data_IF_138680320525
#
_entry.id   IF_138680320525
#
_cell.length_a   1.000
_cell.length_b   1.000
_cell.length_c   1.000
_cell.angle_alpha   90.00
_cell.angle_beta   90.00
_cell.angle_gamma   90.00
#
_symmetry.space_group_name_H-M   'P 1'
#
loop_
_entity.id
_entity.type
_entity.pdbx_description
1 polymer ?
#
# COMPACT_ATOMS: atom_id res chain seq x y z
N UNK A 1 15.54 21.81 15.53
CA UNK A 1 14.38 20.77 15.56
C UNK A 1 15.12 19.87 15.57
N UNK A 2 15.37 19.26 16.59
CA UNK A 2 15.79 17.75 16.88
C UNK A 2 16.16 17.10 15.53
N UNK A 3 17.66 16.52 15.83
CA UNK A 3 17.34 15.31 14.30
C UNK A 3 17.43 13.90 14.70
N UNK A 4 16.00 13.26 14.81
CA UNK A 4 15.63 12.05 15.59
C UNK A 4 16.95 10.80 15.06
N UNK A 5 17.34 11.36 14.19
CA UNK A 5 19.03 10.16 13.78
C UNK A 5 19.51 10.45 14.95
N UNK A 6 20.32 11.22 14.93
CA UNK A 6 21.63 11.74 15.62
C UNK A 6 21.36 11.64 17.21
N UNK A 7 19.97 11.48 17.53
CA UNK A 7 19.29 11.74 18.74
C UNK A 7 18.97 9.92 19.23
N UNK A 8 19.57 9.13 17.99
CA UNK A 8 19.29 7.73 18.90
C UNK A 8 17.61 7.29 18.72
N UNK A 9 16.84 8.60 18.16
CA UNK A 9 15.18 8.14 18.86
C UNK A 9 14.45 7.52 17.56
N UNK A 10 15.10 7.64 16.13
CA UNK A 10 14.59 6.43 15.16
C UNK A 10 16.31 6.10 14.77
N UNK A 11 16.58 5.19 15.15
CA UNK A 11 17.72 4.10 14.32
C UNK A 11 17.08 3.54 12.51
N UNK A 12 18.42 4.17 12.21
CA UNK A 12 18.16 3.45 10.22
C UNK A 12 18.30 2.27 10.28
N UNK A 13 17.76 1.40 9.62
CA UNK A 13 18.17 0.12 9.52
C UNK A 13 20.08 -0.34 8.66
N UNK A 14 19.91 1.00 7.96
CA UNK A 14 21.45 0.65 7.77
C UNK A 14 21.74 2.05 7.81
N UNK A 15 23.23 2.39 7.99
CA UNK A 15 23.57 3.92 8.31
C UNK A 15 25.14 3.62 7.40
N UNK A 16 25.27 4.40 6.32
CA UNK A 16 26.54 4.30 5.57
C UNK A 16 27.43 5.47 5.48
N UNK A 17 28.79 5.64 5.63
CA UNK A 17 29.14 6.47 5.24
C UNK A 17 30.29 6.91 4.12
N UNK A 18 29.97 6.80 3.02
CA UNK A 18 30.38 7.16 1.53
C UNK A 18 32.00 7.36 1.66
N UNK A 19 32.88 7.61 1.38
CA UNK A 19 34.22 8.18 0.96
C UNK A 19 33.78 9.58 0.35
N UNK A 20 34.36 10.62 0.84
CA UNK A 20 34.39 12.22 0.42
C UNK A 20 34.87 12.05 -1.24
N UNK A 21 35.95 11.79 -1.53
CA UNK A 21 36.71 11.21 -2.10
C UNK A 21 35.44 10.69 -3.55
N UNK A 22 34.65 10.09 -3.65
CA UNK A 22 33.86 9.86 -4.56
C UNK A 22 32.84 11.04 -4.64
N UNK A 23 32.28 11.85 -3.93
CA UNK A 23 31.41 12.86 -4.26
C UNK A 23 32.42 13.97 -5.00
N UNK A 24 33.70 13.96 -4.38
CA UNK A 24 34.76 14.91 -4.71
C UNK A 24 35.42 14.72 -6.52
N UNK A 25 34.93 13.06 -6.90
CA UNK A 25 34.95 12.68 -7.98
C UNK A 25 34.05 13.33 -9.20
N UNK A 26 32.88 13.67 -8.71
CA UNK A 26 31.60 14.06 -9.24
C UNK A 26 31.97 15.42 -10.28
N UNK A 27 32.24 15.12 -11.54
CA UNK A 27 32.22 16.45 -12.32
C UNK A 27 31.20 17.56 -12.52
N UNK A 28 30.22 16.79 -12.56
CA UNK A 28 29.14 17.50 -12.61
C UNK A 28 28.21 17.41 -11.24
N UNK A 29 28.65 17.34 -10.74
CA UNK A 29 28.15 17.38 -9.29
C UNK A 29 26.70 18.53 -8.56
N UNK A 30 25.88 18.31 -8.33
CA UNK A 30 25.72 16.76 -7.61
C UNK A 30 24.19 16.24 -8.64
N UNK A 31 24.45 16.32 -10.17
CA UNK A 31 23.75 15.95 -10.79
C UNK A 31 23.90 14.23 -11.41
N UNK A 32 25.21 13.98 -12.19
CA UNK A 32 25.57 12.93 -12.50
C UNK A 32 27.27 12.66 -12.17
N UNK A 33 27.17 11.47 -11.91
CA UNK A 33 28.80 10.41 -11.71
C UNK A 33 29.47 10.61 -13.65
N UNK A 34 29.94 11.66 -13.77
CA UNK A 34 30.35 11.80 -15.46
C UNK A 34 31.86 11.50 -15.67
N UNK A 35 32.80 10.88 -14.42
CA UNK A 35 34.07 10.48 -14.38
C UNK A 35 34.46 8.92 -14.17
N UNK A 36 35.18 8.85 -14.52
CA UNK A 36 36.25 7.54 -14.92
C UNK A 36 36.57 7.34 -12.81
N UNK A 37 35.53 6.48 -12.23
CA UNK A 37 35.52 6.40 -10.62
C UNK A 37 36.86 5.29 -10.33
N UNK A 38 37.94 4.80 -9.55
CA UNK A 38 38.66 4.23 -8.88
C UNK A 38 37.95 2.67 -8.77
N UNK A 39 38.82 1.56 -9.07
CA UNK A 39 38.08 0.80 -8.48
C UNK A 39 37.54 0.59 -6.81
N UNK A 40 38.53 1.38 -6.19
CA UNK A 40 38.35 1.40 -4.57
C UNK A 40 36.85 2.42 -4.39
N UNK A 41 36.21 3.14 -5.05
CA UNK A 41 35.36 3.88 -5.22
C UNK A 41 34.32 3.68 -5.77
N UNK A 42 34.27 2.10 -7.17
CA UNK A 42 32.97 1.83 -7.49
C UNK A 42 31.94 1.33 -6.60
N UNK A 43 31.90 0.33 -5.10
CA UNK A 43 30.91 0.18 -4.58
C UNK A 43 30.44 1.16 -3.80
N UNK A 44 30.93 2.38 -3.82
CA UNK A 44 30.18 3.19 -3.06
C UNK A 44 28.93 4.10 -4.52
N UNK A 45 28.50 3.48 -5.60
CA UNK A 45 27.80 4.30 -6.43
C UNK A 45 26.56 3.15 -6.19
N UNK A 46 26.46 2.02 -5.56
CA UNK A 46 25.80 1.00 -5.01
C UNK A 46 24.95 1.92 -3.85
N UNK A 47 24.82 2.68 -3.67
CA UNK A 47 24.38 4.02 -2.44
C UNK A 47 22.77 4.42 -3.53
N UNK A 48 22.71 4.62 -4.88
CA UNK A 48 21.71 4.52 -5.71
C UNK A 48 21.40 3.38 -6.37
N UNK A 49 20.68 2.92 -6.02
CA UNK A 49 19.88 1.67 -6.36
C UNK A 49 19.68 1.56 -8.03
N UNK A 50 20.64 1.41 -8.81
CA UNK A 50 20.28 1.47 -10.50
C UNK A 50 19.81 -0.60 -10.10
N UNK A 51 18.72 -0.72 -11.67
CA UNK A 51 18.21 -1.83 -11.24
C UNK A 51 18.86 -1.85 -12.75
N UNK A 52 19.35 -3.14 -13.13
CA UNK A 52 19.79 -3.45 -14.41
C UNK A 52 19.11 -3.71 -15.60
N UNK A 53 19.09 -2.99 -16.70
CA UNK A 53 18.12 -2.77 -17.69
C UNK A 53 19.08 -4.36 -19.05
N UNK A 54 19.80 -5.25 -18.04
CA UNK A 54 19.97 -6.03 -19.27
C UNK A 54 19.84 -7.19 -19.28
N UNK A 55 19.08 -7.72 -19.46
CA UNK A 55 17.88 -8.46 -19.51
C UNK A 55 18.37 -9.93 -18.85
N UNK A 56 19.68 -9.88 -17.77
CA UNK A 56 20.21 -10.86 -17.19
C UNK A 56 19.33 -11.39 -15.81
N UNK A 57 17.98 -11.45 -15.65
CA UNK A 57 17.04 -10.72 -14.39
C UNK A 57 17.09 -12.12 -14.06
N UNK A 58 16.86 -12.57 -12.07
CA UNK A 58 16.30 -13.39 -11.69
C UNK A 58 15.58 -13.04 -10.62
N UNK A 59 14.72 -14.08 -9.50
CA UNK A 59 14.48 -13.58 -8.32
C UNK A 59 15.57 -12.77 -7.33
N UNK A 60 16.22 -13.10 -7.36
CA UNK A 60 17.36 -12.82 -6.78
C UNK A 60 17.90 -11.57 -6.56
N UNK A 61 17.59 -10.68 -8.22
CA UNK A 61 17.70 -9.16 -8.17
C UNK A 61 16.42 -8.46 -8.08
N UNK A 62 15.27 -9.18 -7.53
CA UNK A 62 14.30 -8.28 -6.52
C UNK A 62 14.41 -7.60 -5.23
N UNK A 63 15.86 -8.72 -4.46
CA UNK A 63 16.00 -8.45 -3.26
C UNK A 63 16.69 -7.17 -3.53
N UNK A 64 16.83 -6.56 -2.13
CA UNK A 64 17.19 -5.27 -1.68
C UNK A 64 18.25 -5.57 -2.45
N UNK A 65 19.25 -4.56 -2.85
CA UNK A 65 21.13 -4.64 -3.23
C UNK A 65 21.62 -5.22 -1.61
N UNK A 66 20.75 -5.01 -0.58
CA UNK A 66 21.53 -4.82 0.87
C UNK A 66 20.91 -6.00 1.44
N UNK A 67 20.09 -6.92 0.59
CA UNK A 67 19.89 -8.19 1.12
C UNK A 67 20.34 -9.50 -0.11
N UNK A 68 20.91 -8.72 -1.11
CA UNK A 68 21.62 -10.27 -1.77
C UNK A 68 23.22 -10.74 -1.76
N UNK A 69 23.71 -10.85 -2.42
CA UNK A 69 25.35 -10.64 -2.34
C UNK A 69 26.32 -9.55 -1.94
N UNK A 70 25.61 -8.36 -2.90
CA UNK A 70 25.77 -6.95 -2.70
C UNK A 70 26.00 -6.25 -1.45
N UNK A 71 25.51 -6.85 -0.39
CA UNK A 71 25.58 -6.47 0.79
C UNK A 71 27.28 -6.77 1.78
N UNK A 72 27.55 -7.98 1.21
CA UNK A 72 29.26 -7.67 1.49
C UNK A 72 29.74 -7.33 1.16
N UNK A 73 29.98 -6.46 0.06
CA UNK A 73 30.61 -5.04 -0.46
C UNK A 73 30.74 -4.06 -0.22
N UNK A 74 29.71 -3.56 0.17
CA UNK A 74 28.83 -1.62 -0.21
C UNK A 74 28.69 -2.00 1.63
N UNK A 75 27.98 -2.83 2.16
CA UNK A 75 27.26 -2.44 3.56
C UNK A 75 28.77 -3.10 4.37
N UNK A 76 29.57 -3.90 3.99
CA UNK A 76 30.87 -4.19 4.87
C UNK A 76 32.25 -3.24 4.71
N UNK A 77 32.08 -2.52 3.69
CA UNK A 77 33.12 -1.16 3.43
C UNK A 77 32.55 0.03 4.22
N UNK A 78 31.06 0.38 3.82
CA UNK A 78 30.77 1.62 4.10
C UNK A 78 29.96 2.02 4.77
N UNK A 79 29.17 0.77 5.86
CA UNK A 79 28.45 0.67 7.07
C UNK A 79 29.27 1.32 8.41
N UNK A 80 28.64 2.25 9.13
CA UNK A 80 29.14 2.82 10.49
C UNK A 80 27.90 3.06 11.10
N UNK A 81 28.13 3.57 12.63
CA UNK A 81 27.85 4.01 13.34
C UNK A 81 27.23 5.60 13.14
N UNK A 82 26.23 5.94 13.62
CA UNK A 82 25.75 7.60 13.44
C UNK A 82 26.15 8.03 14.34
N UNK A 83 26.76 8.99 13.61
CA UNK A 83 27.54 10.24 14.13
C UNK A 83 27.22 11.22 14.91
N UNK A 84 27.67 11.67 16.14
CA UNK A 84 26.86 12.45 17.11
C UNK A 84 26.54 13.88 16.73
N UNK A 85 27.95 13.98 15.16
CA UNK A 85 26.99 15.20 14.65
C UNK A 85 27.34 15.01 12.85
N UNK A 86 26.36 15.17 12.07
CA UNK A 86 26.16 15.47 10.50
C UNK A 86 27.23 16.09 9.80
N UNK A 87 28.43 16.10 9.97
CA UNK A 87 29.27 16.83 9.05
C UNK A 87 28.88 17.14 7.53
N UNK A 88 28.57 18.52 7.27
CA UNK A 88 28.60 19.27 5.80
C UNK A 88 29.88 19.44 5.14
N UNK A 89 30.14 18.66 4.05
CA UNK A 89 31.73 19.34 3.50
C UNK A 89 31.16 19.73 2.04
N UNK A 90 32.38 21.07 1.85
CA UNK A 90 32.19 21.69 0.07
C UNK A 90 32.56 20.80 -0.69
N UNK A 91 32.04 21.00 -1.56
CA UNK A 91 32.33 20.35 -3.12
C UNK A 91 33.43 21.47 -4.04
N UNK A 92 34.38 21.00 -4.69
CA UNK A 92 34.94 21.97 -5.61
C UNK A 92 34.30 23.44 -6.60
N UNK A 93 32.80 23.06 -6.47
CA UNK A 93 31.87 23.97 -7.25
C UNK A 93 31.23 24.65 -6.61
N UNK A 94 31.41 24.91 -5.42
CA UNK A 94 30.80 25.53 -4.01
C UNK A 94 29.90 24.71 -3.65
N UNK A 95 29.06 23.61 -3.84
CA UNK A 95 27.81 23.27 -3.74
C UNK A 95 28.60 22.41 -2.67
N UNK A 96 27.67 21.48 -1.38
CA UNK A 96 27.71 21.27 -0.46
C UNK A 96 27.31 19.69 -0.21
N UNK A 97 27.85 18.90 0.26
CA UNK A 97 27.41 17.28 0.30
C UNK A 97 27.63 16.80 2.06
N UNK A 98 26.82 15.80 2.54
CA UNK A 98 27.10 15.11 3.60
C UNK A 98 27.37 13.85 3.07
N UNK A 99 28.13 13.00 3.60
CA UNK A 99 29.11 11.82 2.96
C UNK A 99 28.35 10.52 3.86
N UNK A 100 26.89 10.94 4.08
CA UNK A 100 26.09 10.18 5.09
C UNK A 100 24.71 9.82 4.31
N UNK A 101 24.43 8.02 4.40
CA UNK A 101 23.32 7.84 4.08
C UNK A 101 22.36 7.09 4.83
N UNK A 102 21.17 7.04 5.08
CA UNK A 102 20.72 6.70 5.97
C UNK A 102 18.88 5.77 5.46
N UNK A 103 19.50 4.57 5.53
CA UNK A 103 17.85 3.69 5.18
C UNK A 103 17.24 3.37 5.85
N UNK A 104 16.18 3.71 5.75
CA UNK A 104 14.65 3.67 6.51
C UNK A 104 14.08 2.61 6.13
N UNK A 105 13.23 1.42 6.19
CA UNK A 105 12.09 0.82 5.64
C UNK A 105 11.06 1.61 5.57
N UNK A 106 10.14 1.74 4.60
CA UNK A 106 8.81 2.93 4.63
C UNK A 106 7.56 2.72 5.85
N UNK A 107 7.65 1.79 6.23
CA UNK A 107 6.76 1.67 7.81
C UNK A 107 7.35 2.07 8.84
N UNK A 108 8.72 2.82 8.71
CA UNK A 108 9.02 3.87 9.82
C UNK A 108 9.00 4.88 10.25
N UNK A 109 7.96 5.35 9.01
CA UNK A 109 6.96 6.77 8.46
C UNK A 109 5.96 6.60 9.53
N UNK A 110 4.96 5.57 9.67
CA UNK A 110 4.23 5.28 10.60
C UNK A 110 4.55 5.84 12.28
N UNK A 111 5.75 5.71 12.55
CA UNK A 111 6.41 5.81 13.65
C UNK A 111 5.80 7.30 13.78
N UNK A 112 6.17 8.26 12.68
CA UNK A 112 6.09 9.38 12.79
C UNK A 112 4.35 10.07 13.21
N UNK A 113 3.79 9.34 12.51
CA UNK A 113 2.38 9.48 12.76
C UNK A 113 1.90 9.19 14.03
N UNK A 114 2.46 8.57 14.51
CA UNK A 114 2.05 8.23 16.31
C UNK A 114 2.47 9.31 17.19
N UNK A 115 3.88 9.03 17.03
CA UNK A 115 4.83 9.86 17.82
C UNK A 115 4.71 11.57 17.53
N UNK A 116 3.79 12.08 16.46
CA UNK A 116 3.32 13.37 16.34
C UNK A 116 2.02 13.49 16.91
N UNK A 117 1.07 12.77 16.99
CA UNK A 117 -0.57 12.80 17.30
C UNK A 117 -0.20 13.98 18.81
N UNK A 118 -0.74 14.99 18.61
CA UNK A 118 -1.04 15.72 19.85
C UNK A 118 0.04 16.61 19.99
N UNK A 119 1.11 16.58 19.51
CA UNK A 119 2.43 17.29 19.75
C UNK A 119 2.47 18.36 18.38
N UNK A 120 2.00 18.45 17.74
CA UNK A 120 2.54 19.40 16.18
C UNK A 120 2.32 20.70 16.83
N UNK A 121 2.20 21.44 18.26
CA UNK A 121 2.57 22.67 18.62
C UNK A 121 3.53 22.38 19.78
N UNK A 122 4.00 21.38 19.77
CA UNK A 122 4.76 21.53 21.36
C UNK A 122 5.79 22.58 21.67
N UNK A 123 6.35 23.25 20.74
CA UNK A 123 6.86 24.69 20.74
C UNK A 123 5.80 25.60 20.78
N UNK A 124 4.79 25.79 20.89
CA UNK A 124 3.88 26.99 20.92
C UNK A 124 3.47 27.16 22.79
N UNK A 125 4.17 25.65 23.26
CA UNK A 125 3.49 25.48 24.91
C UNK A 125 4.68 25.29 25.67
N UNK A 126 5.70 24.84 25.02
CA UNK A 126 6.88 24.23 26.00
C UNK A 126 8.06 24.57 25.46
N UNK A 127 9.19 25.55 26.53
CA UNK A 127 10.53 25.49 25.96
C UNK A 127 11.13 24.50 24.81
N UNK A 128 12.13 24.99 24.08
CA UNK A 128 12.59 24.75 22.90
C UNK A 128 13.59 23.03 24.03
N UNK A 129 14.19 23.37 25.31
CA UNK A 129 14.65 21.85 25.68
C UNK A 129 13.71 21.04 26.41
N UNK A 130 12.94 21.55 26.91
CA UNK A 130 11.75 20.68 27.54
C UNK A 130 11.13 20.00 26.32
N UNK A 131 10.52 20.53 25.37
CA UNK A 131 9.70 19.92 24.00
C UNK A 131 10.79 18.96 23.38
N UNK A 132 11.84 19.50 23.29
CA UNK A 132 12.95 18.18 22.69
C UNK A 132 13.09 17.03 23.16
N UNK A 133 13.45 17.13 24.91
CA UNK A 133 13.60 16.27 25.57
C UNK A 133 12.49 15.15 25.35
N UNK A 134 10.91 15.65 25.48
CA UNK A 134 9.88 14.95 25.73
C UNK A 134 9.61 14.52 24.33
N UNK A 135 9.95 15.04 22.79
CA UNK A 135 9.66 14.48 21.80
C UNK A 135 10.38 13.35 21.03
N UNK A 136 11.73 13.65 21.76
CA UNK A 136 13.03 12.64 21.85
C UNK A 136 11.99 11.04 22.67
N UNK A 137 11.94 11.22 23.50
CA UNK A 137 11.30 10.47 24.65
C UNK A 137 10.15 9.33 23.54
N UNK A 138 9.32 10.39 23.29
CA UNK A 138 8.29 9.98 22.67
C UNK A 138 8.71 8.74 21.41
N UNK A 139 9.16 9.31 20.69
CA UNK A 139 9.60 8.96 19.33
C UNK A 139 10.80 7.61 19.59
N UNK A 140 11.43 7.82 20.85
CA UNK A 140 12.26 6.26 21.28
C UNK A 140 10.76 5.55 21.31
N UNK A 141 9.84 5.65 22.26
CA UNK A 141 9.08 4.71 23.25
C UNK A 141 8.15 4.16 21.97
N UNK A 142 7.43 4.91 20.92
CA UNK A 142 6.55 4.92 20.03
C UNK A 142 7.94 3.69 18.62
N UNK A 143 8.67 4.17 18.46
CA UNK A 143 9.26 3.40 17.70
C UNK A 143 10.02 2.13 18.62
N UNK A 144 10.48 1.64 19.70
CA UNK A 144 10.12 0.44 20.38
C UNK A 144 8.97 -0.24 20.25
N UNK A 145 8.08 0.14 20.48
CA UNK A 145 6.77 -0.68 20.37
C UNK A 145 6.17 -1.21 18.78
N UNK A 146 6.70 -0.06 17.82
CA UNK A 146 6.66 -0.73 16.62
C UNK A 146 7.81 -1.58 15.96
N UNK A 147 8.80 -1.69 16.42
CA UNK A 147 10.06 -2.54 16.24
C UNK A 147 9.47 -4.09 17.03
N UNK A 148 9.08 -4.04 18.45
CA UNK A 148 8.41 -5.03 18.98
C UNK A 148 7.55 -5.60 18.33
N UNK A 149 6.40 -4.80 18.11
CA UNK A 149 4.90 -5.10 17.61
C UNK A 149 4.82 -5.65 15.72
N UNK A 150 5.60 -4.76 15.50
CA UNK A 150 4.95 -4.88 13.95
C UNK A 150 6.25 -4.94 12.82
N UNK A 151 7.46 -4.76 12.95
CA UNK A 151 8.58 -5.08 12.58
C UNK A 151 8.80 -6.01 11.69
N UNK A 152 8.29 -7.55 11.99
CA UNK A 152 8.26 -8.47 10.89
C UNK A 152 7.29 -8.74 10.19
N UNK A 153 6.32 -8.03 10.82
CA UNK A 153 4.80 -7.77 9.76
C UNK A 153 5.34 -6.81 8.06
N UNK A 154 5.48 -5.82 8.89
CA UNK A 154 6.10 -4.85 7.66
C UNK A 154 7.50 -5.04 6.78
N UNK A 155 8.18 -5.59 7.40
CA UNK A 155 9.32 -6.47 6.77
C UNK A 155 8.72 -7.22 6.20
N UNK A 156 8.08 -8.28 6.10
CA UNK A 156 7.44 -9.19 4.90
C UNK A 156 6.80 -8.50 4.27
N UNK A 157 5.85 -7.41 4.32
CA UNK A 157 4.99 -6.81 3.40
C UNK A 157 6.35 -6.08 2.36
N UNK A 158 7.47 -5.33 3.00
CA UNK A 158 8.36 -4.44 1.83
C UNK A 158 8.84 -5.50 1.06
N UNK A 159 9.20 -6.67 1.46
CA UNK A 159 9.81 -7.84 0.13
C UNK A 159 8.96 -7.85 -0.82
N UNK A 160 7.80 -8.41 -0.51
CA UNK A 160 6.21 -8.29 -1.31
C UNK A 160 6.10 -7.52 -2.18
N UNK A 161 5.58 -6.29 -1.19
CA UNK A 161 5.41 -5.31 -2.17
C UNK A 161 6.26 -4.42 -2.71
N UNK A 162 7.57 -4.21 -2.83
CA UNK A 162 8.86 -4.21 -3.97
C UNK A 162 9.04 -4.92 -4.98
N UNK A 163 9.05 -6.40 -4.67
CA UNK A 163 9.09 -7.35 -5.47
C UNK A 163 8.17 -7.01 -6.66
N UNK A 164 6.50 -7.21 -6.43
CA UNK A 164 5.79 -7.08 -7.34
C UNK A 164 5.48 -5.55 -7.59
N UNK A 165 6.17 -4.76 -7.14
CA UNK A 165 5.79 -2.98 -8.24
C UNK A 165 7.18 -3.11 -9.25
N UNK A 166 7.80 -3.80 -8.98
CA UNK A 166 9.06 -3.96 -9.82
C UNK A 166 8.81 -4.54 -11.08
N UNK A 167 8.01 -5.99 -10.77
CA UNK A 167 7.33 -6.34 -11.72
C UNK A 167 6.09 -5.77 -12.38
N UNK A 168 5.13 -5.14 -11.93
CA UNK A 168 4.24 -4.99 -12.53
C UNK A 168 4.61 -3.49 -13.49
N UNK A 169 5.73 -2.49 -12.82
CA UNK A 169 6.37 -1.20 -13.46
C UNK A 169 6.81 -1.63 -14.98
N UNK A 170 7.41 -2.71 -15.07
CA UNK A 170 8.23 -3.50 -15.55
C UNK A 170 7.48 -4.49 -16.83
N UNK A 171 6.47 -3.51 -17.50
CA UNK A 171 5.43 -3.71 -18.62
C UNK A 171 6.34 -5.29 -19.54
N UNK A 172 5.82 -6.02 -19.80
CA UNK A 172 6.58 -7.20 -20.24
C UNK A 172 6.66 -7.09 -21.11
N UNK A 173 7.78 -7.62 -22.10
CA UNK A 173 7.81 -9.01 -22.44
C UNK A 173 9.45 -9.58 -22.25
N UNK A 174 10.42 -9.13 -21.28
CA UNK A 174 11.61 -9.37 -20.93
C UNK A 174 11.54 -10.78 -19.41
N UNK A 175 10.80 -10.45 -18.87
CA UNK A 175 10.45 -11.70 -17.76
C UNK A 175 9.39 -12.64 -17.62
N UNK A 176 9.79 -13.64 -17.67
CA UNK A 176 8.69 -14.75 -17.69
C UNK A 176 8.50 -15.22 -15.97
N UNK A 177 8.49 -14.76 -15.45
CA UNK A 177 8.28 -14.98 -13.71
C UNK A 177 6.56 -14.55 -13.58
N UNK A 178 6.27 -15.55 -13.09
CA UNK A 178 4.61 -15.68 -12.65
C UNK A 178 4.41 -15.06 -11.20
N UNK A 179 3.29 -14.44 -10.80
CA UNK A 179 3.14 -13.91 -9.04
C UNK A 179 3.01 -15.13 -8.20
N UNK A 180 3.26 -16.33 -9.04
CA UNK A 180 3.32 -17.35 -7.76
C UNK A 180 4.48 -17.65 -7.59
N UNK A 181 5.68 -18.07 -8.34
CA UNK A 181 6.99 -17.61 -8.46
C UNK A 181 7.50 -17.19 -7.41
N UNK A 182 6.97 -15.39 -7.28
CA UNK A 182 7.43 -14.52 -7.23
C UNK A 182 6.93 -14.70 -4.93
N UNK A 183 5.79 -15.08 -5.48
CA UNK A 183 4.99 -15.35 -4.20
C UNK A 183 6.16 -16.28 -3.28
N UNK A 184 6.14 -17.72 -3.75
CA UNK A 184 7.06 -18.83 -3.52
C UNK A 184 8.34 -18.00 -2.52
N UNK A 185 9.31 -17.32 -3.83
CA UNK A 185 10.31 -17.03 -3.41
C UNK A 185 10.22 -16.16 -2.55
N UNK A 186 10.03 -15.13 -2.25
CA UNK A 186 9.51 -14.09 -1.07
C UNK A 186 9.40 -15.01 0.56
N UNK A 187 8.67 -15.95 0.05
CA UNK A 187 7.92 -17.14 1.56
C UNK A 187 9.47 -17.45 1.77
N UNK A 188 10.05 -18.03 0.78
CA UNK A 188 11.15 -18.74 1.26
C UNK A 188 12.19 -18.05 1.92
N UNK A 189 12.65 -16.67 1.15
CA UNK A 189 13.53 -15.46 1.18
C UNK A 189 12.76 -14.83 3.14
N UNK A 190 11.86 -14.57 3.43
CA UNK A 190 11.51 -13.93 4.60
C UNK A 190 10.93 -15.65 6.05
N UNK A 191 11.23 -16.21 5.55
CA UNK A 191 10.57 -17.62 6.37
C UNK A 191 9.29 -17.70 6.93
N UNK A 192 8.39 -16.79 5.59
CA UNK A 192 7.35 -16.79 5.72
C UNK A 192 6.30 -18.29 5.79
N UNK A 193 5.38 -18.48 6.45
CA UNK A 193 3.85 -19.14 5.90
C UNK A 193 2.82 -18.94 5.57
N UNK A 194 1.66 -19.33 5.58
CA UNK A 194 0.14 -18.66 5.05
C UNK A 194 -0.01 -18.27 6.56
N UNK A 195 -0.13 -19.70 7.51
CA UNK A 195 -0.04 -18.96 9.35
C UNK A 195 0.05 -18.07 9.51
N UNK A 196 1.22 -17.85 9.46
CA UNK A 196 2.25 -16.32 10.28
C UNK A 196 1.42 -15.76 9.20
N UNK A 197 1.33 -15.34 7.65
CA UNK A 197 0.63 -13.98 6.75
C UNK A 197 -0.51 -13.93 7.93
N UNK A 198 -1.51 -14.63 7.57
CA UNK A 198 -2.86 -15.00 8.75
C UNK A 198 -2.68 -14.10 9.78
N UNK A 199 -1.61 -14.33 10.71
CA UNK A 199 -1.51 -13.67 12.08
C UNK A 199 -1.30 -12.04 11.85
N UNK A 200 -0.24 -12.02 10.88
CA UNK A 200 0.16 -10.43 10.52
C UNK A 200 -1.00 -9.80 10.00
N UNK A 201 -2.21 -10.54 8.54
CA UNK A 201 -3.18 -9.83 8.54
C UNK A 201 -4.12 -9.18 9.96
N UNK A 202 -4.37 -10.03 11.01
CA UNK A 202 -5.02 -9.46 12.37
C UNK A 202 -4.27 -8.60 12.61
N UNK A 203 -2.98 -8.36 12.63
CA UNK A 203 -2.15 -6.83 13.61
C UNK A 203 -2.72 -5.96 12.74
N UNK A 204 -2.71 -6.09 11.59
CA UNK A 204 -2.81 -4.83 10.76
C UNK A 204 -4.10 -4.38 10.72
N UNK A 205 -5.33 -5.35 11.18
CA UNK A 205 -6.71 -4.93 10.99
C UNK A 205 -7.00 -4.05 12.66
N UNK A 206 -6.20 -4.85 13.22
CA UNK A 206 -5.87 -3.91 14.92
C UNK A 206 -5.52 -2.79 14.90
N UNK A 207 -4.78 -2.84 14.32
CA UNK A 207 -3.76 -1.32 13.66
C UNK A 207 -4.47 -0.41 13.39
N UNK A 208 -5.66 -0.87 12.37
CA UNK A 208 -6.47 -0.18 11.14
C UNK A 208 -7.75 0.19 12.23
N UNK A 209 -8.19 -0.29 12.71
CA UNK A 209 -9.02 -0.01 13.55
C UNK A 209 -8.89 0.88 14.96
N UNK A 210 -7.85 0.74 15.51
CA UNK A 210 -7.11 1.90 16.36
C UNK A 210 -6.73 3.22 15.81
N UNK A 211 -6.47 3.47 14.49
CA UNK A 211 -6.29 4.61 13.31
C UNK A 211 -7.69 4.75 12.97
N UNK A 212 -8.61 4.00 12.86
CA UNK A 212 -9.84 4.96 12.31
C UNK A 212 -10.28 5.49 13.03
N UNK A 213 -10.18 4.85 14.82
CA UNK A 213 -10.59 5.57 16.10
C UNK A 213 -10.27 7.02 15.78
N UNK A 214 -8.97 7.25 15.78
CA UNK A 214 -7.96 8.84 15.88
C UNK A 214 -8.36 9.61 15.21
N UNK A 215 -9.04 8.73 13.51
CA UNK A 215 -9.10 9.35 12.67
C UNK A 215 -10.68 9.88 12.46
N UNK A 216 -11.39 9.25 13.24
CA UNK A 216 -13.05 10.26 13.48
C UNK A 216 -12.98 10.73 15.02
N UNK A 217 -11.89 10.45 15.57
CA UNK A 217 -11.41 12.19 16.91
C UNK A 217 -10.85 13.03 15.97
N UNK A 218 -10.79 13.28 14.56
CA UNK A 218 -10.23 14.24 14.19
C UNK A 218 -8.55 14.70 14.24
N UNK A 219 -8.20 13.48 13.89
CA UNK A 219 -6.67 13.85 14.10
C UNK A 219 -6.06 13.45 13.14
N UNK A 220 -5.23 14.73 12.49
CA UNK A 220 -4.89 15.23 11.26
C UNK A 220 -4.12 14.53 10.48
N UNK A 221 -2.78 13.15 11.10
CA UNK A 221 -2.00 12.44 9.83
C UNK A 221 -2.75 11.24 9.93
N UNK A 222 -3.72 10.75 10.56
CA UNK A 222 -4.24 9.41 10.37
C UNK A 222 -5.16 9.20 9.42
N UNK A 223 -6.06 10.02 8.69
CA UNK A 223 -6.57 9.91 7.00
C UNK A 223 -5.48 8.98 5.92
N UNK A 224 -4.41 9.71 5.77
CA UNK A 224 -3.09 9.48 4.93
C UNK A 224 -2.41 8.40 5.15
N UNK A 225 -2.39 7.81 6.65
CA UNK A 225 -1.65 7.00 6.90
C UNK A 225 -2.25 5.70 6.89
N UNK A 226 -3.68 5.78 7.57
CA UNK A 226 -5.00 4.75 7.35
C UNK A 226 -5.17 4.56 5.07
N UNK A 227 -5.08 5.29 4.61
CA UNK A 227 -5.08 4.72 3.09
C UNK A 227 -3.72 4.27 2.67
N UNK A 228 -2.44 4.33 3.26
CA UNK A 228 -1.60 3.40 2.83
C UNK A 228 -1.66 2.35 3.57
N UNK A 229 -1.87 2.28 4.73
CA UNK A 229 -2.17 0.63 5.27
C UNK A 229 -3.56 0.15 4.68
N UNK A 230 -4.29 0.91 4.67
CA UNK A 230 -5.10 -0.37 3.45
C UNK A 230 -4.11 -0.87 2.10
N UNK A 231 -3.66 -0.08 2.01
CA UNK A 231 -2.42 -0.35 0.56
C UNK A 231 -1.71 -1.44 1.12
N UNK A 232 -1.05 -1.95 1.94
CA UNK A 232 -0.68 -2.55 3.21
C UNK A 232 -1.36 -3.76 3.39
N UNK A 233 -2.07 -4.00 3.87
CA UNK A 233 -3.75 -4.65 3.99
C UNK A 233 -3.96 -5.61 2.69
N UNK A 234 -3.81 -4.25 1.76
CA UNK A 234 -4.17 -5.39 0.06
C UNK A 234 -3.27 -5.82 -0.31
N UNK A 235 -1.90 -5.65 -0.16
CA UNK A 235 -1.04 -6.49 -0.48
C UNK A 235 -0.33 -7.85 -0.09
N UNK A 236 -0.99 -8.02 1.37
CA UNK A 236 -0.91 -8.91 2.45
C UNK A 236 -2.49 -10.13 1.84
N UNK A 237 -3.40 -9.58 1.87
CA UNK A 237 -4.37 -10.23 1.05
C UNK A 237 -4.23 -11.25 -0.20
N UNK A 238 -3.97 -10.44 -1.07
CA UNK A 238 -3.24 -10.97 -2.51
C UNK A 238 -2.31 -11.92 -1.97
N UNK A 239 -1.16 -11.22 -1.48
CA UNK A 239 -0.19 -12.70 -1.16
C UNK A 239 -0.61 -13.97 -0.40
N UNK A 240 -1.49 -13.30 0.65
CA UNK A 240 -2.44 -14.77 0.78
C UNK A 240 -3.17 -15.73 -0.45
N UNK A 241 -3.24 -15.05 -0.74
CA UNK A 241 -4.74 -15.42 -2.17
C UNK A 241 -3.75 -16.37 -3.04
N UNK A 242 -2.81 -16.20 -3.64
CA UNK A 242 -1.56 -16.49 -4.24
C UNK A 242 -1.27 -17.69 -3.95
N UNK A 243 -0.36 -17.81 -2.05
CA UNK A 243 0.49 -18.61 -1.48
C UNK A 243 -1.10 -19.93 -1.36
N UNK A 244 -2.05 -19.46 -0.99
CA UNK A 244 -2.71 -20.54 -0.72
C UNK A 244 -3.92 -20.99 -1.58
N UNK A 245 -3.86 -20.35 -2.82
CA UNK A 245 -4.73 -20.59 -4.30
C UNK A 245 -6.25 -20.59 -3.41
N UNK A 246 -6.99 -20.08 -2.40
CA UNK A 246 -7.81 -19.97 -2.36
C UNK A 246 -8.44 -18.11 -2.55
N UNK A 247 -9.75 -18.01 -2.87
CA UNK A 247 -10.09 -16.83 -3.33
C UNK A 247 -10.40 -16.08 -2.06
N UNK A 248 -10.41 -14.53 -2.28
CA UNK A 248 -10.60 -13.73 -1.49
C UNK A 248 -11.91 -13.54 -0.60
N UNK A 249 -13.36 -14.31 -0.89
CA UNK A 249 -14.14 -14.47 -0.62
C UNK A 249 -13.56 -15.59 1.10
N UNK A 250 -13.21 -16.26 1.11
CA UNK A 250 -12.92 -17.26 1.97
C UNK A 250 -12.28 -16.19 3.18
N UNK A 251 -11.64 -15.33 2.62
CA UNK A 251 -10.70 -14.69 3.82
C UNK A 251 -11.82 -13.40 4.38
N UNK A 252 -11.96 -12.85 3.44
CA UNK A 252 -13.44 -12.23 3.77
C UNK A 252 -14.24 -12.59 4.60
N UNK A 253 -15.05 -13.73 4.49
CA UNK A 253 -15.38 -14.30 5.39
C UNK A 253 -14.69 -15.16 6.47
N UNK A 254 -13.23 -15.37 6.47
CA UNK A 254 -12.73 -15.63 7.68
C UNK A 254 -12.60 -13.88 9.00
N UNK A 255 -12.21 -12.98 8.03
CA UNK A 255 -12.68 -11.68 9.20
C UNK A 255 -13.67 -10.88 8.99
N UNK A 256 -14.89 -11.06 9.41
CA UNK A 256 -16.23 -10.46 9.48
C UNK A 256 -16.47 -11.26 10.72
N UNK A 257 -17.42 -10.40 11.21
CA UNK A 257 -18.05 -10.49 12.57
C UNK A 257 -19.22 -11.22 12.60
N UNK A 258 -19.33 -12.71 11.51
CA UNK A 258 -20.13 -13.37 11.19
C UNK A 258 -20.09 -14.57 12.77
N UNK A 259 -18.59 -14.86 12.67
CA UNK A 259 -18.31 -16.11 13.14
C UNK A 259 -18.17 -16.14 14.88
N UNK A 260 -17.93 -15.08 15.58
CA UNK A 260 -17.39 -14.60 17.21
C UNK A 260 -17.75 -13.56 17.44
N UNK A 261 -18.07 -13.20 18.48
CA UNK A 261 -17.84 -11.77 19.14
C UNK A 261 -16.30 -11.36 19.48
N UNK A 262 -15.64 -10.80 18.10
CA UNK A 262 -14.61 -10.09 18.17
C UNK A 262 -14.76 -8.66 18.41
N UNK A 263 -14.58 -7.92 19.65
CA UNK A 263 -14.37 -6.38 19.21
C UNK A 263 -13.03 -5.78 19.39
N UNK A 264 -12.20 -6.92 18.83
CA UNK A 264 -10.57 -6.72 18.60
C UNK A 264 -10.14 -6.34 17.50
N UNK A 265 -10.26 -6.69 15.84
CA UNK A 265 -10.28 -6.43 14.55
C UNK A 265 -11.30 -5.62 13.90
N UNK A 266 -11.17 -5.05 12.90
CA UNK A 266 -12.10 -4.10 11.98
C UNK A 266 -12.08 -5.39 10.86
N UNK A 267 -13.20 -5.42 10.33
CA UNK A 267 -13.82 -6.37 9.63
C UNK A 267 -13.04 -6.03 8.23
N UNK A 268 -12.25 -7.05 7.15
CA UNK A 268 -11.03 -7.03 6.09
C UNK A 268 -12.43 -6.47 5.13
N UNK A 269 -13.45 -6.30 4.77
CA UNK A 269 -14.65 -5.69 3.78
C UNK A 269 -14.74 -4.00 4.27
N UNK A 270 -14.60 -3.83 5.53
CA UNK A 270 -14.57 -1.98 5.62
C UNK A 270 -13.04 -1.76 5.53
N UNK A 271 -12.39 -3.20 5.62
CA UNK A 271 -10.81 -2.07 5.18
C UNK A 271 -10.44 -1.72 3.45
N UNK A 272 -11.05 -3.00 2.69
CA UNK A 272 -10.36 -2.61 1.28
C UNK A 272 -11.60 -2.43 0.67
N UNK A 273 -11.91 -1.42 0.21
CA UNK A 273 -13.21 -1.43 -0.68
C UNK A 273 -13.14 -1.81 -2.07
N UNK A 274 -13.11 -3.54 -1.99
CA UNK A 274 -13.06 -4.27 -3.67
C UNK A 274 -14.41 -3.19 -4.00
N UNK A 275 -14.44 -2.91 -4.88
CA UNK A 275 -15.33 -2.28 -6.25
C UNK A 275 -16.56 -3.25 -6.51
N UNK A 276 -15.97 -4.81 -6.10
CA UNK A 276 -16.67 -5.81 -6.24
C UNK A 276 -18.03 -5.93 -5.08
N UNK A 277 -17.40 -5.76 -4.29
CA UNK A 277 -18.39 -6.19 -2.79
C UNK A 277 -19.28 -4.67 -2.52
N UNK A 278 -18.64 -3.43 -2.91
CA UNK A 278 -19.53 -2.21 -2.71
C UNK A 278 -20.81 -2.42 -3.65
N UNK A 279 -20.58 -2.49 -5.34
CA UNK A 279 -21.05 -2.77 -6.42
C UNK A 279 -22.20 -4.09 -5.85
N UNK A 280 -21.87 -4.91 -4.96
CA UNK A 280 -22.38 -6.46 -4.86
C UNK A 280 -23.69 -6.07 -3.43
N UNK A 281 -23.34 -5.10 -2.98
CA UNK A 281 -23.92 -4.10 -1.66
C UNK A 281 -25.15 -3.34 -2.21
N UNK A 282 -24.26 -2.49 -3.15
CA UNK A 282 -25.19 -1.46 -3.69
C UNK A 282 -26.57 -2.53 -4.54
N UNK A 283 -26.29 -3.38 -5.22
CA UNK A 283 -26.74 -3.95 -5.86
C UNK A 283 -28.16 -4.73 -5.10
N UNK A 284 -27.48 -5.37 -4.33
CA UNK A 284 -28.71 -5.99 -2.93
C UNK A 284 -29.47 -5.10 -2.30
N UNK A 285 -28.92 -3.65 -2.24
CA UNK A 285 -29.74 -2.74 -1.38
C UNK A 285 -30.43 -2.11 -2.47
N UNK A 286 -30.45 -1.77 -3.38
CA UNK A 286 -31.03 -0.74 -4.50
C UNK A 286 -31.88 -1.19 -5.36
N UNK A 287 -31.35 -2.31 -6.01
CA UNK A 287 -32.11 -2.94 -6.99
C UNK A 287 -33.13 -3.34 -7.26
N UNK A 288 -33.73 -3.99 -5.46
CA UNK A 288 -35.03 -4.02 -5.23
C UNK A 288 -36.01 -2.84 -5.34
N UNK A 289 -35.75 -1.99 -5.01
CA UNK A 289 -36.61 -0.63 -5.25
C UNK A 289 -36.67 -0.16 -6.57
N UNK A 290 -35.71 -0.36 -7.80
CA UNK A 290 -35.94 -0.05 -9.28
C UNK A 290 -36.30 -1.10 -9.89
N UNK A 291 -36.82 -2.40 -9.19
CA UNK A 291 -37.66 -3.69 -9.89
C UNK A 291 -38.50 -4.31 -8.90
N UNK A 292 -39.32 -3.32 -8.74
CA UNK A 292 -40.88 -3.53 -7.60
C UNK A 292 -41.77 -4.68 -8.42
N UNK A 293 -41.99 -3.82 -9.94
CA UNK A 293 -42.96 -4.71 -10.41
C UNK A 293 -42.00 -6.45 -10.95
N UNK A 294 -40.86 -6.73 -11.23
CA UNK A 294 -40.29 -7.65 -11.57
C UNK A 294 -40.03 -8.57 -10.09
N UNK A 295 -40.16 -8.12 -9.23
CA UNK A 295 -40.18 -8.36 -7.71
C UNK A 295 -41.63 -8.93 -7.30
N UNK A 296 -43.16 -8.24 -7.50
CA UNK A 296 -44.22 -8.43 -7.58
C UNK A 296 -44.45 -9.48 -8.68
N UNK A 297 -44.10 -9.52 -9.96
CA UNK A 297 -44.46 -10.70 -10.69
C UNK A 297 -43.45 -12.06 -10.06
N UNK A 298 -42.81 -12.27 -9.43
CA UNK A 298 -41.89 -13.39 -8.60
C UNK A 298 -40.42 -13.54 -9.81
N UNK A 299 -39.96 -12.32 -10.61
CA UNK A 299 -38.96 -12.72 -11.39
C UNK A 299 -37.69 -12.87 -10.95
N UNK A 300 -37.86 -12.24 -9.81
CA UNK A 300 -36.49 -11.42 -8.29
C UNK A 300 -37.05 -12.11 -7.29
N UNK A 301 -36.83 -13.27 -6.99
CA UNK A 301 -37.06 -14.44 -5.42
C UNK A 301 -35.80 -14.29 -4.32
N UNK A 302 -34.64 -14.35 -5.09
CA UNK A 302 -33.36 -14.13 -4.30
C UNK A 302 -32.47 -12.80 -5.07
N UNK A 303 -32.42 -11.94 -4.74
CA UNK A 303 -30.84 -10.75 -5.43
C UNK A 303 -29.84 -11.00 -5.23
N UNK A 304 -29.52 -11.97 -4.15
CA UNK A 304 -28.04 -12.35 -4.27
C UNK A 304 -27.90 -13.26 -5.39
N UNK A 305 -28.86 -14.18 -5.26
CA UNK A 305 -28.92 -15.41 -6.43
C UNK A 305 -28.71 -14.77 -7.87
N UNK A 306 -29.24 -13.32 -8.19
CA UNK A 306 -30.10 -12.98 -9.26
C UNK A 306 -28.13 -11.90 -9.42
N UNK A 307 -27.23 -10.91 -8.43
CA UNK A 307 -26.26 -11.22 -8.70
C UNK A 307 -25.00 -11.84 -9.02
N UNK A 308 -25.53 -12.79 -8.18
CA UNK A 308 -24.50 -13.64 -8.92
C UNK A 308 -24.60 -14.76 -10.28
N UNK A 309 -25.58 -14.73 -10.36
CA UNK A 309 -25.75 -15.20 -12.11
C UNK A 309 -25.58 -13.83 -13.04
N UNK A 310 -25.77 -12.71 -12.66
CA UNK A 310 -25.48 -11.64 -13.57
C UNK A 310 -24.07 -11.64 -13.91
N UNK A 311 -22.92 -11.86 -12.52
CA UNK A 311 -21.52 -11.62 -12.65
C UNK A 311 -20.91 -12.78 -13.05
N UNK A 312 -21.20 -13.71 -13.32
CA UNK A 312 -20.67 -14.84 -14.27
C UNK A 312 -20.70 -14.26 -16.01
N UNK A 313 -21.31 -12.88 -16.21
CA UNK A 313 -21.36 -12.06 -17.58
C UNK A 313 -20.42 -11.48 -17.34
N UNK A 314 -19.53 -10.79 -18.34
CA UNK A 314 -18.36 -10.03 -18.25
C UNK A 314 -18.65 -8.93 -18.70
N UNK A 315 -20.15 -8.16 -19.40
CA UNK A 315 -20.96 -7.20 -19.57
C UNK A 315 -21.68 -7.20 -18.17
N UNK A 316 -21.54 -7.43 -17.21
CA UNK A 316 -22.26 -7.12 -16.19
C UNK A 316 -21.26 -6.34 -15.27
N UNK A 317 -20.08 -6.59 -15.48
CA UNK A 317 -18.90 -5.36 -14.47
C UNK A 317 -19.44 -3.66 -15.17
N UNK A 318 -19.28 -3.49 -16.29
CA UNK A 318 -19.01 -2.37 -16.63
C UNK A 318 -20.73 -1.76 -15.94
N UNK A 319 -21.77 -2.87 -16.15
CA UNK A 319 -23.06 -2.47 -16.15
C UNK A 319 -23.37 -1.82 -14.54
N UNK A 320 -22.80 -2.73 -13.64
CA UNK A 320 -23.04 -2.54 -12.26
C UNK A 320 -22.27 -1.43 -12.13
N UNK A 321 -21.28 -1.17 -12.22
CA UNK A 321 -20.39 0.38 -12.12
C UNK A 321 -21.42 1.53 -12.58
N UNK A 322 -21.63 1.55 -13.88
CA UNK A 322 -23.22 2.62 -14.52
C UNK A 322 -24.37 2.45 -13.57
N UNK A 323 -24.93 1.42 -12.98
CA UNK A 323 -25.64 1.61 -12.20
C UNK A 323 -25.68 2.44 -11.11
N UNK A 324 -24.40 2.03 -10.05
CA UNK A 324 -23.95 2.58 -9.14
C UNK A 324 -24.26 4.12 -8.95
N UNK A 325 -23.14 4.25 -10.56
CA UNK A 325 -22.82 5.97 -10.66
C UNK A 325 -23.89 6.91 -10.58
N UNK A 326 -25.46 6.15 -11.68
CA UNK A 326 -26.44 6.52 -11.47
C UNK A 326 -27.22 6.78 -10.41
N UNK A 327 -26.93 5.51 -9.76
CA UNK A 327 -28.18 5.61 -7.90
C UNK A 327 -26.81 6.98 -7.30
N UNK A 328 -26.06 6.87 -7.02
CA UNK A 328 -25.14 8.26 -6.46
C UNK A 328 -25.60 9.39 -7.03
N UNK A 329 -25.58 9.60 -8.35
CA UNK A 329 -26.42 11.24 -9.19
C UNK A 329 -27.81 11.60 -8.30
N UNK A 330 -28.79 10.08 -8.57
CA UNK A 330 -30.15 10.68 -8.30
C UNK A 330 -30.40 10.63 -7.23
N UNK A 331 -29.78 10.22 -6.30
CA UNK A 331 -30.08 10.06 -4.71
C UNK A 331 -29.12 10.86 -3.67
N UNK A 332 -29.76 12.63 -3.89
CA UNK A 332 -29.47 13.24 -2.28
C UNK A 332 -28.69 13.08 -1.03
N UNK A 333 -27.29 12.77 -1.17
CA UNK A 333 -26.50 12.77 0.15
C UNK A 333 -26.39 13.76 1.32
N UNK A 334 -27.14 14.54 0.87
CA UNK A 334 -27.86 15.74 2.07
C UNK A 334 -29.46 16.17 1.19
N UNK A 335 -29.96 16.56 2.14
CA UNK A 335 -31.15 17.33 1.85
C UNK A 335 -30.70 18.91 1.06
N UNK A 336 -29.92 19.25 0.76
CA UNK A 336 -29.46 20.37 0.29
C UNK A 336 -28.55 20.42 -0.86
N UNK A 337 -28.43 19.47 -2.20
CA UNK A 337 -28.27 19.41 -3.14
C UNK A 337 -29.19 19.12 -3.95
N UNK A 338 -30.06 20.75 -4.94
CA UNK A 338 -30.72 20.08 -5.72
C UNK A 338 -29.83 19.07 -6.91
N UNK A 339 -31.39 17.95 -7.30
CA UNK A 339 -30.47 17.80 -8.86
C UNK A 339 -30.64 18.99 -9.69
N UNK A 340 -29.04 19.03 -9.62
CA UNK A 340 -28.56 19.99 -11.21
C UNK A 340 -28.84 19.35 -12.51
N UNK A 341 -29.65 19.82 -13.17
CA UNK A 341 -29.87 19.25 -14.88
C UNK A 341 -28.93 20.32 -15.29
N UNK A 342 -28.42 21.05 -15.05
CA UNK A 342 -27.52 22.05 -15.66
C UNK A 342 -26.11 20.80 -16.08
N UNK A 343 -25.89 20.06 -15.89
CA UNK A 343 -24.89 19.44 -16.27
C UNK A 343 -25.35 18.30 -17.81
N UNK A 344 -24.88 18.01 -18.71
CA UNK A 344 -25.45 17.69 -20.09
C UNK A 344 -24.63 15.65 -19.45
N UNK A 345 -23.83 15.64 -18.50
CA UNK A 345 -23.65 14.24 -18.57
C UNK A 345 -24.54 13.09 -17.67
N UNK A 346 -25.94 14.00 -17.00
CA UNK A 346 -26.76 13.36 -16.64
C UNK A 346 -27.64 12.24 -17.43
N UNK A 347 -28.09 12.88 -18.87
CA UNK A 347 -28.13 12.03 -19.81
C UNK A 347 -27.78 10.79 -20.30
N UNK A 348 -26.36 10.98 -20.01
CA UNK A 348 -25.22 10.50 -20.48
C UNK A 348 -25.45 8.90 -19.46
N UNK A 349 -25.63 9.16 -17.78
CA UNK A 349 -25.57 7.50 -17.40
C UNK A 349 -26.83 6.74 -17.62
N UNK A 350 -28.10 7.44 -17.79
CA UNK A 350 -29.20 6.63 -18.36
C UNK A 350 -28.94 6.04 -19.73
N UNK A 351 -28.21 6.11 -20.44
CA UNK A 351 -28.12 6.12 -22.23
C UNK A 351 -27.26 4.89 -21.87
N UNK A 352 -25.78 5.23 -21.22
CA UNK A 352 -25.29 4.14 -20.33
C UNK A 352 -25.69 3.15 -20.29
N UNK A 353 -26.55 3.09 -19.41
CA UNK A 353 -26.70 1.81 -18.57
C UNK A 353 -27.94 1.22 -19.50
N UNK A 354 -28.74 2.22 -20.16
CA UNK A 354 -29.61 1.45 -21.29
C UNK A 354 -28.73 0.45 -22.20
N UNK A 355 -27.83 1.28 -23.31
CA UNK A 355 -27.08 0.55 -23.76
C UNK A 355 -26.45 -0.83 -23.07
N UNK A 356 -26.05 -0.50 -21.90
CA UNK A 356 -25.24 -1.34 -21.50
C UNK A 356 -25.86 -2.55 -20.55
N UNK A 357 -27.19 -2.47 -20.64
CA UNK A 357 -28.11 -2.99 -20.19
C UNK A 357 -28.69 -4.08 -21.40
N UNK A 358 -28.91 -4.10 -22.44
CA UNK A 358 -29.08 -4.28 -23.67
C UNK A 358 -27.82 -5.15 -23.83
N UNK A 359 -26.38 -5.09 -23.72
CA UNK A 359 -25.64 -5.89 -24.29
C UNK A 359 -25.58 -6.73 -23.02
N UNK A 360 -25.87 -6.75 -22.03
CA UNK A 360 -26.14 -7.49 -20.87
C UNK A 360 -27.12 -8.68 -21.24
N UNK A 361 -28.14 -8.28 -21.26
CA UNK A 361 -29.27 -8.99 -22.35
C UNK A 361 -29.00 -9.99 -23.20
N UNK A 362 -28.26 -9.71 -24.72
CA UNK A 362 -27.60 -10.12 -25.46
C UNK A 362 -26.73 -10.94 -25.35
N UNK A 363 -25.88 -11.27 -24.06
CA UNK A 363 -24.50 -11.57 -23.63
C UNK A 363 -25.01 -12.84 -22.51
N UNK A 364 -26.39 -12.54 -22.26
CA UNK A 364 -27.26 -13.58 -21.23
C UNK A 364 -28.04 -14.68 -21.84
N UNK A 365 -28.39 -14.15 -22.93
CA UNK A 365 -29.48 -14.95 -24.04
C UNK A 365 -28.37 -15.56 -24.79
N UNK A 366 -27.49 -15.26 -25.27
CA UNK A 366 -26.38 -15.57 -26.38
C UNK A 366 -25.41 -17.15 -25.64
N UNK A 367 -25.41 -17.24 -24.43
CA UNK A 367 -25.27 -18.16 -23.73
C UNK A 367 -25.67 -19.07 -23.02
N UNK A 368 -27.53 -19.49 -23.27
CA UNK A 368 -28.21 -20.02 -23.12
C UNK A 368 -28.53 -21.00 -24.55
N UNK A 369 -28.94 -20.16 -25.41
CA UNK A 369 -28.35 -20.87 -27.00
C UNK A 369 -27.45 -21.68 -26.98
N UNK A 370 -26.76 -21.81 -26.48
CA UNK A 370 -25.52 -22.85 -26.67
C UNK A 370 -25.60 -23.88 -25.44
N UNK A 371 -26.26 -24.32 -24.70
CA UNK A 371 -26.59 -25.04 -24.09
C UNK A 371 -27.91 -26.36 -24.29
N UNK A 372 -28.42 -25.64 -25.48
CA UNK A 372 -29.15 -26.85 -26.31
C UNK A 372 -28.72 -27.17 -27.34
#
# INVERSE_FOLDING_TARGET
>A
MADMIVERALIPDLFVRLPSEYFASWDNFPLTEDSEMSEELKPADYHSVSIPDDGTWSLESLLHPYDGELKSDFVGRFSGEVPRTLKKQEHSNGDYFRPYEAYFSYWKSYIFVEALDGYEHIDKFLSWKTGREILISRFTNVSQQWEENYKDVFTRLSFYRTAKTILTLWEAPRISITYKELSEFIQKVTNCNSELLEQDMEKLLILFGHWEKRQKEGRRYYPQAIELLRQDIYFLLEWLCILTNKPQEVYFKKWSYNIEPHDIWVQLKEVISYEEFELERRFIRYVPSYAEILKKEGYITDVKSVYARLAEQESFWPWIRAFSDLHDQIVPTSSTKPLVFKQPRILDHPLVLAIRTEVLIRAFFSKTDQAE
#
